data_IF_295448950493
#
_entry.id   IF_295448950493
#
_cell.length_a   1.000
_cell.length_b   1.000
_cell.length_c   1.000
_cell.angle_alpha   90.00
_cell.angle_beta   90.00
_cell.angle_gamma   90.00
#
_symmetry.space_group_name_H-M   'P 1'
#
loop_
_entity.id
_entity.type
_entity.pdbx_description
1 polymer ?
#
# COMPACT_ATOMS: atom_id res chain seq x y z
N UNK A 1 4.89 -6.64 2.66
CA UNK A 1 5.35 -7.30 2.93
C UNK A 1 5.26 -8.61 2.51
N UNK A 2 5.76 -9.69 1.56
CA UNK A 2 5.24 -11.09 1.85
C UNK A 2 6.90 -11.56 2.78
N UNK A 3 6.65 -12.55 3.69
CA UNK A 3 7.34 -13.21 4.55
C UNK A 3 7.61 -14.49 4.21
N UNK A 4 8.36 -15.29 4.26
CA UNK A 4 8.36 -16.60 4.48
C UNK A 4 7.54 -17.67 5.27
N UNK A 5 7.75 -17.00 6.39
CA UNK A 5 7.01 -16.94 7.22
C UNK A 5 6.21 -16.06 8.25
N UNK A 6 5.12 -15.87 8.70
CA UNK A 6 4.59 -14.66 9.07
C UNK A 6 4.91 -14.63 10.85
N UNK A 7 4.75 -15.99 10.96
CA UNK A 7 5.35 -15.73 12.98
C UNK A 7 6.38 -15.65 13.13
N UNK A 8 7.47 -15.84 12.33
CA UNK A 8 9.00 -15.35 12.63
C UNK A 8 9.39 -14.04 11.54
N UNK A 9 9.49 -12.66 12.90
CA UNK A 9 9.64 -11.99 12.19
C UNK A 9 10.94 -11.39 11.28
N UNK A 10 11.80 -12.38 11.82
CA UNK A 10 13.54 -12.32 11.05
C UNK A 10 13.42 -12.99 9.66
N UNK A 11 12.67 -14.16 9.30
CA UNK A 11 12.48 -15.04 8.31
C UNK A 11 12.47 -13.91 6.83
N UNK A 12 12.92 -14.34 5.66
CA UNK A 12 13.30 -13.50 4.90
C UNK A 12 12.03 -13.26 4.26
N UNK A 13 11.93 -12.07 3.76
CA UNK A 13 10.99 -11.30 2.74
C UNK A 13 10.89 -11.66 1.48
N UNK A 14 9.98 -12.60 0.78
CA UNK A 14 9.94 -13.19 -0.48
C UNK A 14 9.25 -11.87 -1.88
N UNK A 15 8.81 -11.54 -1.47
CA UNK A 15 8.12 -10.46 -1.84
C UNK A 15 7.43 -9.33 -1.48
N UNK A 16 7.34 -7.70 -1.94
CA UNK A 16 6.51 -7.47 -1.93
C UNK A 16 4.83 -7.10 -2.77
N UNK A 17 3.58 -6.84 -1.76
CA UNK A 17 2.57 -6.44 -2.02
C UNK A 17 2.44 -5.41 -2.15
N UNK A 18 1.42 -4.84 -2.76
CA UNK A 18 0.92 -3.47 -3.20
C UNK A 18 -0.89 -3.71 -3.27
N UNK A 19 -1.30 -3.21 -2.45
CA UNK A 19 -2.88 -3.60 -2.24
C UNK A 19 -3.71 -2.01 -2.55
N UNK A 20 -4.03 -1.90 -3.64
CA UNK A 20 -4.51 -0.84 -4.13
C UNK A 20 -6.16 -0.49 -3.14
N UNK A 21 -7.05 0.47 -2.80
CA UNK A 21 -7.91 0.74 -2.29
C UNK A 21 -8.89 0.85 -3.39
N UNK A 22 -10.63 0.67 -2.85
CA UNK A 22 -11.22 0.70 -3.89
C UNK A 22 -11.22 1.87 -4.59
N UNK A 23 -12.12 1.96 -5.98
CA UNK A 23 -12.18 3.05 -6.62
C UNK A 23 -13.82 3.96 -6.13
N UNK A 24 -14.85 2.98 -5.35
CA UNK A 24 -15.47 4.01 -4.70
C UNK A 24 -16.49 3.04 -3.66
N UNK A 25 -16.11 1.93 -3.33
CA UNK A 25 -16.72 1.05 -2.85
C UNK A 25 -16.05 1.38 -0.93
N UNK A 26 -16.87 1.58 -0.19
CA UNK A 26 -16.57 1.91 1.48
C UNK A 26 -15.38 0.91 1.97
N UNK A 27 -14.41 1.26 2.36
CA UNK A 27 -13.59 0.82 3.06
C UNK A 27 -13.73 0.68 4.39
N UNK A 28 -12.89 -0.48 5.44
CA UNK A 28 -13.25 -0.96 6.46
C UNK A 28 -12.57 0.24 7.42
N UNK A 29 -13.43 -0.61 9.11
CA UNK A 29 -13.18 1.02 9.81
C UNK A 29 -11.38 1.03 10.30
N UNK A 30 -11.04 2.47 9.57
CA UNK A 30 -9.52 2.53 10.11
C UNK A 30 -8.72 2.18 11.50
N UNK A 31 -9.68 2.55 12.46
CA UNK A 31 -8.99 2.20 13.47
C UNK A 31 -8.80 1.21 14.00
N UNK A 32 -9.45 0.14 13.72
CA UNK A 32 -9.82 -1.41 13.95
C UNK A 32 -8.71 -1.95 13.17
N UNK A 33 -8.48 -1.33 11.97
CA UNK A 33 -6.87 -2.39 11.02
C UNK A 33 -6.17 -1.57 11.60
N UNK A 34 -5.58 -0.45 11.79
CA UNK A 34 -4.59 0.59 11.94
C UNK A 34 -4.20 -0.19 13.85
N UNK A 35 -5.09 -0.86 14.43
CA UNK A 35 -4.76 -1.67 15.63
C UNK A 35 -4.24 -3.27 15.38
N UNK A 36 -5.00 -3.43 14.02
CA UNK A 36 -4.57 -4.77 13.96
C UNK A 36 -3.27 -4.77 13.19
N UNK A 37 -2.51 -3.62 12.61
CA UNK A 37 -1.43 -3.62 11.51
C UNK A 37 -0.05 -3.84 13.04
N UNK A 38 -0.04 -3.93 14.63
CA UNK A 38 0.88 -3.69 15.60
C UNK A 38 0.54 -5.35 15.34
N UNK A 39 -0.22 -6.06 15.18
CA UNK A 39 0.19 -8.15 14.67
C UNK A 39 0.93 -8.47 13.66
N UNK A 40 1.09 -7.08 12.48
CA UNK A 40 1.10 -7.68 11.24
C UNK A 40 1.97 -6.72 10.74
N UNK A 41 3.33 -6.60 11.52
CA UNK A 41 4.89 -5.83 11.30
C UNK A 41 5.23 -6.00 10.30
N UNK A 42 5.14 -6.38 9.06
CA UNK A 42 4.85 -6.55 7.71
C UNK A 42 4.29 -6.16 6.77
N UNK A 43 3.30 -5.27 7.39
CA UNK A 43 1.85 -4.47 6.61
C UNK A 43 3.30 -2.76 7.12
N UNK A 44 3.51 -2.56 5.58
CA UNK A 44 4.38 -1.10 6.32
C UNK A 44 3.64 0.16 5.52
N UNK A 45 2.10 -0.18 5.05
CA UNK A 45 1.38 1.28 4.69
C UNK A 45 -0.10 0.64 5.03
N UNK A 46 -1.06 1.25 5.77
CA UNK A 46 -2.63 1.20 5.24
C UNK A 46 -3.67 2.27 5.64
N UNK A 47 -4.01 2.68 4.11
CA UNK A 47 -5.09 3.53 4.72
C UNK A 47 -6.43 2.91 3.69
N UNK A 48 -7.40 3.53 4.76
CA UNK A 48 -8.99 3.02 4.23
C UNK A 48 -10.03 4.11 4.58
N UNK A 49 -9.65 5.28 4.76
CA UNK A 49 -10.40 6.55 4.22
C UNK A 49 -10.90 6.90 2.98
N UNK A 50 -9.70 6.94 2.32
CA UNK A 50 -9.77 7.65 0.58
C UNK A 50 -9.59 6.30 -0.10
N UNK A 51 -10.45 7.21 -1.37
CA UNK A 51 -10.78 5.93 -2.47
C UNK A 51 -9.83 6.46 -3.72
N UNK A 52 -9.51 5.45 -4.64
CA UNK A 52 -8.82 5.85 -5.58
C UNK A 52 -8.11 4.76 -6.79
N UNK A 53 -6.73 5.01 -6.85
CA UNK A 53 -6.38 3.64 -7.50
C UNK A 53 -4.70 3.53 -7.00
N UNK A 54 -3.82 2.59 -7.56
CA UNK A 54 -2.25 2.58 -7.67
C UNK A 54 -2.53 2.52 -8.79
N UNK A 55 -0.45 3.54 -9.47
CA UNK A 55 -0.29 4.14 -10.60
C UNK A 55 0.96 3.34 -10.42
N UNK A 56 1.85 2.24 -10.95
CA UNK A 56 2.77 1.68 -10.92
C UNK A 56 3.47 2.07 -12.42
N UNK A 57 5.10 2.03 -12.00
CA UNK A 57 5.90 2.68 -12.86
C UNK A 57 6.92 1.38 -12.56
N UNK A 58 7.44 0.73 -14.05
CA UNK A 58 8.16 -0.94 -13.91
C UNK A 58 8.99 -0.72 -14.97
N UNK A 59 10.11 -0.77 -14.29
CA UNK A 59 11.46 -1.21 -15.16
C UNK A 59 12.24 -2.20 -14.86
N UNK A 60 13.07 -3.02 -15.84
CA UNK A 60 13.76 -4.17 -15.26
C UNK A 60 14.68 -3.85 -13.81
N UNK A 61 15.03 -2.57 -13.48
CA UNK A 61 15.73 -2.64 -11.78
C UNK A 61 14.89 -1.60 -11.15
N UNK A 62 13.83 -1.12 -11.32
CA UNK A 62 13.20 -0.90 -10.70
C UNK A 62 11.49 -0.57 -10.63
N UNK A 63 10.50 -1.11 -9.32
CA UNK A 63 9.42 -0.58 -9.10
C UNK A 63 8.96 0.92 -8.28
N UNK A 64 8.46 1.88 -9.11
CA UNK A 64 7.64 2.81 -8.20
C UNK A 64 6.22 2.34 -8.22
N UNK A 65 5.55 2.48 -6.82
CA UNK A 65 4.34 2.41 -7.26
C UNK A 65 3.68 3.55 -6.16
N UNK A 66 2.38 4.78 -7.20
CA UNK A 66 1.79 5.87 -6.09
C UNK A 66 0.64 5.25 -5.98
N UNK A 67 0.18 5.60 -4.75
CA UNK A 67 -1.52 5.34 -4.66
C UNK A 67 -2.30 7.04 -4.59
N UNK A 68 -2.76 6.86 -5.61
CA UNK A 68 -3.71 8.07 -5.90
C UNK A 68 -4.84 7.83 -5.51
N UNK A 69 -5.37 9.15 -4.40
CA UNK A 69 -6.93 9.39 -3.48
C UNK A 69 -7.28 10.23 -3.68
N UNK A 70 -8.76 10.72 -3.90
CA UNK A 70 -9.31 11.40 -3.85
C UNK A 70 -9.83 11.61 -2.74
N UNK A 71 -10.05 13.52 -2.49
CA UNK A 71 -10.45 14.02 -0.75
C UNK A 71 -11.84 12.92 -0.91
N UNK A 72 -12.99 13.15 -1.86
CA UNK A 72 -13.98 12.13 -1.79
C UNK A 72 -14.51 11.83 -2.81
N UNK A 73 -15.16 10.71 -2.52
CA UNK A 73 -16.29 9.93 -4.14
C UNK A 73 -17.72 10.63 -3.96
N UNK A 74 -18.07 11.37 -3.50
CA UNK A 74 -19.53 11.86 -2.92
C UNK A 74 -19.58 13.47 -3.95
N UNK A 75 -18.55 13.66 -4.62
CA UNK A 75 -18.04 14.68 -5.41
C UNK A 75 -17.92 14.49 -6.52
N UNK A 76 -18.95 14.74 -7.85
CA UNK A 76 -18.30 14.08 -9.18
C UNK A 76 -16.64 14.79 -9.61
N UNK A 77 -16.64 15.98 -9.36
CA UNK A 77 -15.18 16.89 -9.28
C UNK A 77 -14.34 16.58 -7.66
N UNK A 78 -13.78 15.78 -7.60
CA UNK A 78 -12.79 15.68 -6.67
C UNK A 78 -11.58 15.86 -6.44
N UNK A 79 -10.29 16.78 -6.02
CA UNK A 79 -9.18 16.53 -6.40
C UNK A 79 -8.67 15.53 -5.93
N UNK A 80 -7.66 15.26 -6.61
CA UNK A 80 -6.83 13.63 -6.88
C UNK A 80 -5.18 14.37 -6.18
N UNK A 81 -4.62 13.44 -4.91
CA UNK A 81 -3.32 13.38 -5.08
C UNK A 81 -2.39 12.21 -4.50
N UNK A 82 -1.46 12.25 -5.09
CA UNK A 82 -0.50 10.94 -3.98
C UNK A 82 -0.69 11.14 -2.73
N UNK A 83 -1.53 9.83 -2.13
CA UNK A 83 -1.42 9.59 -0.69
C UNK A 83 -0.02 9.41 -0.02
N UNK A 84 0.57 8.20 -0.80
CA UNK A 84 2.22 7.63 -0.49
C UNK A 84 3.09 7.34 -2.00
N UNK A 85 3.47 6.73 -1.81
CA UNK A 85 4.38 6.34 -2.81
C UNK A 85 5.66 5.26 -2.18
N UNK A 86 6.17 4.48 -2.81
CA UNK A 86 6.74 3.15 -2.61
C UNK A 86 7.85 2.65 -3.87
N UNK A 87 8.98 2.60 -3.96
CA UNK A 87 9.61 1.79 -4.25
C UNK A 87 10.29 0.35 -4.10
N UNK A 88 10.35 -0.49 -5.03
CA UNK A 88 10.77 -2.17 -4.55
C UNK A 88 12.19 -2.04 -5.93
N UNK A 89 13.46 -2.32 -5.51
CA UNK A 89 14.58 -2.88 -6.51
C UNK A 89 14.40 -4.15 -6.78
N UNK A 90 15.21 -4.33 -8.01
CA UNK A 90 15.31 -5.87 -8.66
C UNK A 90 16.52 -6.48 -7.63
N UNK A 91 15.60 -7.82 -7.38
CA UNK A 91 16.74 -8.58 -6.40
C UNK A 91 16.40 -8.67 -5.07
N UNK A 92 16.21 -6.88 -4.58
CA UNK A 92 15.88 -6.74 -3.15
C UNK A 92 13.86 -6.50 -2.72
N UNK A 93 13.72 -7.48 -2.77
CA UNK A 93 12.11 -7.38 -2.28
C UNK A 93 11.93 -6.55 -0.88
N UNK A 94 11.00 -5.92 -0.52
CA UNK A 94 10.46 -4.99 0.15
C UNK A 94 10.22 -3.64 0.39
N UNK A 95 9.07 -3.85 0.20
CA UNK A 95 8.78 -1.61 -0.17
C UNK A 95 9.66 -0.81 0.65
N UNK A 96 10.26 0.16 0.46
CA UNK A 96 10.36 1.10 0.57
C UNK A 96 9.91 2.71 0.44
N UNK A 97 9.20 3.66 1.29
CA UNK A 97 8.68 4.99 1.26
C UNK A 97 9.28 5.73 0.80
N UNK A 98 8.92 6.31 -0.30
CA UNK A 98 9.96 7.86 -0.92
C UNK A 98 9.02 9.22 -1.35
#
# INVERSE_FOLDING_TARGET
DLKSDFQDPQSPVLATEFVGTSISSSGPNYKLFALASKNNPHVKFFESRYRGYAVCIISPKLWTTHFRVVDTVKKPKSQIRTLASFQVKNGQPGAQQI
#
